data_IF_345337308297
#
_entry.id   IF_345337308297
#
_cell.length_a   1.000
_cell.length_b   1.000
_cell.length_c   1.000
_cell.angle_alpha   90.00
_cell.angle_beta   90.00
_cell.angle_gamma   90.00
#
_symmetry.space_group_name_H-M   'P 1'
#
loop_
_entity.id
_entity.type
_entity.pdbx_description
1 polymer ?
#
# COMPACT_ATOMS: atom_id res chain seq x y z
N UNK A 1 -21.61 0.57 28.73
CA UNK A 1 -20.47 0.22 29.90
C UNK A 1 -19.45 1.17 28.67
N UNK A 2 -18.34 1.81 29.39
CA UNK A 2 -17.44 2.09 28.69
C UNK A 2 -16.03 1.26 28.72
N UNK A 3 -15.73 0.34 28.17
CA UNK A 3 -14.37 -0.44 28.68
C UNK A 3 -13.16 0.32 27.71
N UNK A 4 -12.27 0.71 28.27
CA UNK A 4 -11.06 1.24 28.30
C UNK A 4 -9.70 0.55 28.29
N UNK A 5 -9.39 0.01 27.18
CA UNK A 5 -7.97 -0.62 27.10
C UNK A 5 -7.22 -0.51 27.20
N UNK A 6 -5.57 -0.68 27.85
CA UNK A 6 -4.21 -0.08 27.84
C UNK A 6 -3.43 -0.74 26.71
N UNK A 7 -2.51 -0.48 26.49
CA UNK A 7 -1.75 0.23 25.10
C UNK A 7 -0.69 -1.90 25.13
N UNK A 8 -0.64 -2.43 26.36
CA UNK A 8 -0.39 -3.68 26.62
C UNK A 8 -1.99 -5.09 26.27
N UNK A 9 -3.20 -4.08 26.47
CA UNK A 9 -4.47 -4.90 26.10
C UNK A 9 -4.81 -5.22 24.94
N UNK A 10 -4.60 -3.64 24.27
CA UNK A 10 -4.93 -3.06 22.69
C UNK A 10 -4.10 -3.87 22.00
N UNK A 11 -2.65 -4.00 22.35
CA UNK A 11 -1.86 -5.08 21.45
C UNK A 11 -2.14 -6.71 21.81
N UNK A 12 -2.40 -7.02 22.47
CA UNK A 12 -2.74 -8.60 22.98
C UNK A 12 -3.92 -8.80 21.86
N UNK A 13 -5.22 -8.14 21.91
CA UNK A 13 -6.64 -7.85 21.51
C UNK A 13 -5.99 -8.02 20.35
N UNK A 14 -5.63 -7.07 19.45
CA UNK A 14 -5.27 -6.85 17.84
C UNK A 14 -4.22 -8.52 17.55
N UNK A 15 -3.26 -8.83 17.81
CA UNK A 15 -3.12 -10.01 17.88
C UNK A 15 -3.85 -11.64 17.95
N UNK A 16 -4.72 -11.44 18.76
CA UNK A 16 -5.85 -12.57 19.10
C UNK A 16 -6.14 -12.17 17.51
N UNK A 17 -6.79 -11.01 17.46
CA UNK A 17 -7.69 -10.81 15.94
C UNK A 17 -6.97 -10.98 14.75
N UNK A 18 -5.89 -10.62 14.86
CA UNK A 18 -4.76 -11.11 13.56
C UNK A 18 -4.77 -12.66 13.61
N UNK A 19 -4.72 -13.83 14.49
CA UNK A 19 -4.28 -15.07 14.39
C UNK A 19 -5.58 -15.48 13.91
N UNK A 20 -6.55 -14.94 14.65
CA UNK A 20 -7.89 -15.23 13.98
C UNK A 20 -8.25 -14.91 12.06
N UNK A 21 -7.68 -13.73 11.91
CA UNK A 21 -8.17 -13.43 10.83
C UNK A 21 -6.95 -14.54 9.61
N UNK A 22 -5.87 -15.05 9.92
CA UNK A 22 -4.89 -15.95 9.15
C UNK A 22 -5.79 -17.33 9.23
N UNK A 23 -6.34 -17.55 11.01
CA UNK A 23 -7.13 -19.16 10.78
C UNK A 23 -7.89 -18.96 9.51
N UNK A 24 -8.52 -17.60 9.34
CA UNK A 24 -10.07 -17.29 8.38
C UNK A 24 -9.27 -17.69 6.72
N UNK A 25 -8.09 -16.82 6.87
CA UNK A 25 -7.85 -16.66 5.52
C UNK A 25 -7.37 -18.22 4.85
N UNK A 26 -6.52 -19.41 5.93
CA UNK A 26 -5.87 -20.11 5.46
C UNK A 26 -7.68 -21.32 4.79
N UNK A 27 -8.69 -20.78 5.44
CA UNK A 27 -9.64 -21.93 5.07
C UNK A 27 -10.39 -21.36 4.20
N UNK A 28 -10.56 -20.09 3.97
CA UNK A 28 -11.45 -19.43 2.79
C UNK A 28 -10.72 -19.24 1.53
N UNK A 29 -10.66 -20.11 0.44
CA UNK A 29 -9.81 -19.95 -0.70
C UNK A 29 -10.00 -18.68 -1.35
N UNK A 30 -11.35 -17.86 -1.33
CA UNK A 30 -11.92 -16.50 -1.76
C UNK A 30 -10.82 -15.41 -0.79
N UNK A 31 -10.19 -15.28 -0.02
CA UNK A 31 -9.79 -14.58 0.88
C UNK A 31 -8.54 -14.58 0.65
N UNK A 32 -7.95 -15.84 0.40
CA UNK A 32 -6.38 -15.93 -0.07
C UNK A 32 -6.40 -15.52 -1.53
N UNK A 33 -7.57 -15.66 -2.52
CA UNK A 33 -7.67 -15.82 -3.76
C UNK A 33 -7.19 -13.52 -4.31
N UNK A 34 -8.15 -12.85 -3.23
CA UNK A 34 -7.73 -11.20 -2.94
C UNK A 34 -6.93 -11.31 -2.39
N UNK A 35 -5.99 -11.84 -1.83
CA UNK A 35 -4.56 -11.58 -1.45
C UNK A 35 -4.79 -10.36 0.03
N UNK A 36 -6.16 -10.48 0.37
CA UNK A 36 -6.12 -10.18 1.50
C UNK A 36 -5.81 -9.78 2.87
N UNK A 37 -5.17 -9.06 3.76
CA UNK A 37 -4.05 -9.35 4.74
C UNK A 37 -5.51 -9.96 6.07
N UNK A 38 -4.24 -10.77 6.35
CA UNK A 38 -4.66 -11.61 7.86
C UNK A 38 -5.32 -10.52 8.59
N UNK A 39 -4.78 -8.91 9.29
CA UNK A 39 -5.34 -8.06 9.66
C UNK A 39 -6.85 -7.68 9.50
N UNK A 40 -6.75 -7.39 8.37
CA UNK A 40 -7.87 -6.92 7.57
C UNK A 40 -9.31 -7.66 8.31
N UNK A 41 -9.13 -9.01 7.44
CA UNK A 41 -10.00 -10.16 7.78
C UNK A 41 -10.33 -10.14 9.16
N UNK A 42 -9.63 -10.60 10.31
CA UNK A 42 -10.11 -10.40 11.51
C UNK A 42 -10.47 -9.00 12.21
N UNK A 43 -9.86 -7.75 11.65
CA UNK A 43 -10.02 -7.08 12.04
C UNK A 43 -11.54 -6.37 11.97
N UNK A 44 -11.99 -6.85 10.59
CA UNK A 44 -13.86 -6.50 10.22
C UNK A 44 -14.32 -7.38 10.79
N UNK A 45 -14.16 -8.22 11.11
CA UNK A 45 -15.03 -9.49 12.17
C UNK A 45 -14.68 -8.66 13.34
N UNK A 46 -13.86 -8.31 14.03
CA UNK A 46 -14.38 -7.27 15.37
C UNK A 46 -14.77 -6.10 15.32
N UNK A 47 -14.70 -4.84 14.32
CA UNK A 47 -14.98 -3.99 13.81
C UNK A 47 -16.55 -4.12 13.94
N UNK A 48 -17.18 -5.29 13.51
CA UNK A 48 -18.54 -5.61 13.08
C UNK A 48 -19.24 -5.93 14.81
N UNK A 49 -18.28 -6.77 15.32
CA UNK A 49 -18.79 -6.94 16.96
C UNK A 49 -18.65 -5.78 17.51
N UNK A 50 -17.91 -4.56 17.33
CA UNK A 50 -17.89 -3.84 18.38
C UNK A 50 -19.01 -2.39 18.16
N UNK A 51 -19.29 -2.68 17.00
CA UNK A 51 -20.56 -1.52 15.97
C UNK A 51 -21.74 -2.20 16.48
N UNK A 52 -22.08 -3.58 16.45
CA UNK A 52 -22.98 -3.95 17.27
C UNK A 52 -23.15 -4.05 18.99
N UNK A 53 -21.94 -3.89 19.52
CA UNK A 53 -21.82 -3.43 20.99
C UNK A 53 -22.50 -2.39 21.40
N UNK A 54 -22.04 -1.35 20.44
CA UNK A 54 -22.16 0.32 20.61
C UNK A 54 -23.47 0.37 19.90
N UNK A 55 -24.17 -0.49 18.97
CA UNK A 55 -25.23 0.28 18.31
C UNK A 55 -26.42 -0.45 19.30
N UNK A 56 -26.33 -1.28 19.98
CA UNK A 56 -27.09 -2.25 21.14
C UNK A 56 -26.92 -1.36 22.34
N UNK A 57 -26.32 -0.42 22.51
CA UNK A 57 -25.82 0.11 23.98
C UNK A 57 -25.13 -0.76 24.74
N UNK A 58 -24.72 -1.53 24.76
CA UNK A 58 -24.15 -2.61 25.65
C UNK A 58 -22.91 -1.99 25.80
N UNK A 59 -21.72 -2.29 25.16
CA UNK A 59 -20.84 -1.27 25.72
C UNK A 59 -19.92 -0.96 24.30
N UNK A 60 -19.50 0.23 24.72
CA UNK A 60 -18.37 1.30 23.94
C UNK A 60 -17.00 1.07 24.51
N UNK A 61 -15.80 0.45 23.30
CA UNK A 61 -14.43 0.03 23.52
C UNK A 61 -13.93 1.36 22.94
N UNK A 62 -12.58 1.69 24.21
CA UNK A 62 -11.72 2.69 24.02
C UNK A 62 -10.31 2.05 23.52
N UNK A 63 -9.43 2.44 22.87
CA UNK A 63 -8.09 1.56 22.86
C UNK A 63 -6.86 2.49 22.79
N UNK A 64 -5.87 2.16 23.53
CA UNK A 64 -4.71 2.84 23.45
C UNK A 64 -4.17 3.35 21.91
N UNK A 65 -3.36 3.77 21.35
CA UNK A 65 -3.13 4.11 20.12
C UNK A 65 -1.53 4.41 20.15
N UNK A 66 -0.65 4.40 21.23
CA UNK A 66 0.82 4.58 21.28
C UNK A 66 1.39 3.36 20.42
N UNK A 67 1.39 2.42 20.88
CA UNK A 67 2.21 1.21 19.99
C UNK A 67 1.10 1.08 18.62
N UNK A 68 0.55 1.42 18.02
CA UNK A 68 -0.02 1.85 16.74
C UNK A 68 1.06 2.46 15.97
N UNK A 69 1.23 3.66 16.63
CA UNK A 69 2.17 4.57 16.06
C UNK A 69 3.33 3.99 15.85
N UNK A 70 4.15 3.62 16.88
CA UNK A 70 5.37 2.81 17.12
C UNK A 70 5.20 2.16 16.26
N UNK A 71 4.83 1.37 15.67
CA UNK A 71 4.91 0.52 14.59
C UNK A 71 4.56 0.57 13.12
N UNK A 72 3.42 2.12 13.05
CA UNK A 72 3.52 2.32 12.11
C UNK A 72 5.22 3.06 11.21
N UNK A 73 5.42 4.04 12.52
CA UNK A 73 7.16 4.53 11.82
C UNK A 73 7.98 3.59 11.97
N UNK A 74 8.01 2.74 12.27
CA UNK A 74 8.72 1.43 12.00
C UNK A 74 8.91 0.57 10.86
N UNK A 75 7.30 0.44 10.04
CA UNK A 75 6.91 0.14 8.86
C UNK A 75 7.46 1.14 7.84
N UNK A 76 6.79 2.35 8.03
CA UNK A 76 6.97 3.58 7.27
C UNK A 76 8.84 3.61 6.39
N UNK A 77 9.57 3.51 7.84
CA UNK A 77 10.91 3.76 8.02
C UNK A 77 11.46 2.31 6.96
N UNK A 78 10.59 1.24 7.07
CA UNK A 78 11.56 -0.19 6.26
C UNK A 78 11.31 0.09 4.98
N UNK A 79 10.13 0.90 4.25
CA UNK A 79 9.81 1.52 2.99
C UNK A 79 10.91 2.50 3.09
N UNK A 80 11.19 3.36 3.65
CA UNK A 80 12.19 4.46 2.92
C UNK A 80 13.41 3.89 2.93
N UNK A 81 13.76 2.40 3.64
CA UNK A 81 14.87 1.78 3.18
C UNK A 81 14.92 1.15 1.73
N UNK A 82 13.98 0.71 1.02
CA UNK A 82 13.93 0.11 -0.11
C UNK A 82 13.87 1.78 -1.16
N UNK A 83 13.84 2.76 -0.93
CA UNK A 83 14.10 3.56 -1.92
C UNK A 83 15.69 3.49 -2.66
N UNK A 84 16.00 2.51 -3.34
CA UNK A 84 17.60 2.64 -3.79
C UNK A 84 17.67 3.20 -5.14
N UNK A 85 18.39 4.40 -5.24
CA UNK A 85 18.46 4.65 -6.54
C UNK A 85 19.41 4.21 -7.33
N UNK A 86 20.72 3.10 -6.73
CA UNK A 86 21.39 2.70 -7.93
C UNK A 86 20.37 1.24 -8.81
N UNK A 87 19.57 0.71 -7.92
CA UNK A 87 18.72 0.21 -8.53
C UNK A 87 17.75 1.07 -9.43
N UNK A 88 17.37 1.65 -9.57
CA UNK A 88 16.63 2.84 -10.67
C UNK A 88 17.31 2.94 -11.55
N UNK A 89 18.69 3.42 -11.52
CA UNK A 89 19.74 3.83 -12.63
C UNK A 89 19.85 2.24 -12.97
N UNK A 90 19.79 0.81 -12.68
CA UNK A 90 20.31 -0.21 -13.10
C UNK A 90 19.16 -0.89 -14.11
N UNK A 91 17.89 -0.44 -13.43
CA UNK A 91 16.66 -0.77 -14.34
C UNK A 91 16.70 -0.24 -15.90
N UNK A 92 16.92 0.63 -16.40
CA UNK A 92 17.27 0.99 -17.69
C UNK A 92 15.88 2.43 -17.99
N UNK A 93 15.74 2.55 -18.82
CA UNK A 93 14.73 3.39 -19.56
C UNK A 93 13.54 3.16 -18.99
N UNK A 94 13.05 1.61 -19.14
CA UNK A 94 11.16 1.09 -19.10
C UNK A 94 11.52 1.07 -17.14
N UNK A 95 12.24 0.64 -16.61
CA UNK A 95 11.84 1.05 -14.85
C UNK A 95 11.60 2.71 -14.83
N UNK A 96 11.97 3.56 -15.54
CA UNK A 96 11.87 5.13 -15.09
C UNK A 96 10.58 5.14 -15.93
N UNK A 97 10.46 5.18 -17.40
CA UNK A 97 9.15 5.34 -17.95
C UNK A 97 8.00 4.65 -16.95
N UNK A 98 7.93 3.08 -16.48
CA UNK A 98 6.58 2.38 -15.23
C UNK A 98 6.80 3.48 -14.26
N UNK A 99 7.97 4.37 -13.14
CA UNK A 99 7.56 4.74 -12.33
C UNK A 99 7.16 6.36 -13.08
N UNK A 100 7.63 6.91 -13.88
CA UNK A 100 6.95 7.65 -14.59
C UNK A 100 5.42 7.84 -14.43
N UNK A 101 4.61 6.49 -14.99
CA UNK A 101 3.27 6.20 -15.06
C UNK A 101 2.84 5.88 -13.55
N UNK A 102 3.55 5.28 -12.77
CA UNK A 102 3.55 5.29 -11.32
C UNK A 102 2.90 6.72 -10.52
N UNK A 103 3.67 7.57 -10.59
CA UNK A 103 3.77 8.61 -10.56
C UNK A 103 2.51 9.87 -10.96
N UNK A 104 2.48 9.19 -12.55
CA UNK A 104 0.85 10.02 -13.00
C UNK A 104 -0.53 9.28 -12.31
N UNK A 105 -0.45 8.09 -12.16
CA UNK A 105 -1.67 7.15 -11.81
C UNK A 105 -1.96 8.07 -10.28
N UNK A 106 -0.46 7.76 -9.60
CA UNK A 106 -0.79 8.75 -8.18
C UNK A 106 -1.41 9.87 -8.61
N UNK A 107 -1.07 11.03 -8.95
CA UNK A 107 -1.70 12.46 -9.48
C UNK A 107 -3.61 12.19 -10.02
N UNK A 108 -3.55 11.18 -11.33
CA UNK A 108 -4.94 11.27 -11.53
C UNK A 108 -6.02 10.42 -10.52
N UNK A 109 -5.63 9.54 -9.42
CA UNK A 109 -6.42 9.18 -9.05
C UNK A 109 -6.63 10.01 -7.46
N UNK A 110 -5.93 11.08 -7.28
CA UNK A 110 -6.28 12.01 -6.22
C UNK A 110 -6.84 13.04 -7.09
N UNK A 111 -6.61 13.86 -8.06
CA UNK A 111 -7.18 14.60 -8.95
C UNK A 111 -8.82 13.95 -8.98
N UNK A 112 -8.90 13.38 -9.72
CA UNK A 112 -10.32 12.20 -9.42
C UNK A 112 -10.80 12.11 -8.40
N UNK A 113 -10.42 11.92 -7.11
CA UNK A 113 -11.11 11.99 -6.28
C UNK A 113 -11.61 13.41 -5.48
N UNK A 114 -11.02 14.12 -5.39
CA UNK A 114 -11.21 15.52 -5.22
C UNK A 114 -12.12 16.24 -6.26
N UNK A 115 -12.00 15.66 -7.34
CA UNK A 115 -12.77 16.01 -8.34
C UNK A 115 -14.37 16.03 -8.44
N UNK A 116 -14.43 14.30 -8.23
CA UNK A 116 -15.74 13.36 -7.88
C UNK A 116 -16.29 13.88 -6.36
N UNK A 117 -15.37 14.31 -5.45
CA UNK A 117 -15.74 14.96 -4.07
C UNK A 117 -16.67 16.46 -4.39
N UNK A 118 -15.91 17.00 -4.97
CA UNK A 118 -16.63 18.95 -5.68
C UNK A 118 -17.67 18.40 -6.14
N UNK A 119 -17.97 18.02 -6.80
CA UNK A 119 -19.21 17.34 -7.86
C UNK A 119 -20.16 16.87 -6.59
N UNK A 120 -19.85 15.97 -5.94
CA UNK A 120 -20.73 15.71 -4.96
C UNK A 120 -21.13 16.56 -3.47
N UNK A 121 -20.42 17.46 -3.82
CA UNK A 121 -20.57 18.87 -2.44
C UNK A 121 -20.35 18.44 -0.83
N UNK A 122 -19.33 17.56 -1.48
CA UNK A 122 -18.31 16.86 0.28
C UNK A 122 -17.14 17.30 0.25
N UNK A 123 -16.65 17.47 0.99
CA UNK A 123 -15.16 17.99 1.90
C UNK A 123 -14.19 17.00 0.74
N UNK A 124 -13.38 18.20 -0.25
CA UNK A 124 -12.50 17.10 -1.28
C UNK A 124 -10.85 16.18 -0.09
N UNK A 125 -11.40 16.64 1.19
CA UNK A 125 -10.35 15.82 2.11
C UNK A 125 -10.71 13.73 2.12
N UNK A 126 -12.47 14.34 2.11
CA UNK A 126 -13.37 13.10 2.11
C UNK A 126 -12.86 12.22 0.84
N UNK A 127 -12.66 12.77 0.08
CA UNK A 127 -12.21 12.37 -1.45
C UNK A 127 -10.89 11.93 -1.59
N UNK A 128 -10.13 12.18 -1.06
CA UNK A 128 -8.92 11.67 -0.52
C UNK A 128 -8.84 10.42 -0.02
N UNK A 129 -9.85 10.22 1.12
CA UNK A 129 -9.99 9.03 1.43
C UNK A 129 -10.57 7.68 0.09
N UNK A 130 -10.40 8.07 -0.28
CA UNK A 130 -10.99 6.87 -1.94
C UNK A 130 -9.45 7.20 -2.99
N UNK A 131 -8.96 7.90 -2.78
CA UNK A 131 -8.01 8.51 -3.31
C UNK A 131 -6.68 7.30 -3.85
N UNK A 132 -5.24 8.01 -4.37
CA UNK A 132 -4.36 7.32 -3.92
C UNK A 132 -3.96 6.24 -2.35
N UNK A 133 -4.68 7.06 -1.67
CA UNK A 133 -4.72 6.76 -0.30
C UNK A 133 -4.43 5.62 0.16
N UNK A 134 -5.94 4.64 -0.18
CA UNK A 134 -6.11 3.29 -0.88
C UNK A 134 -6.15 2.87 -1.53
N UNK A 135 -6.11 3.11 -2.74
CA UNK A 135 -5.63 2.85 -3.92
C UNK A 135 -4.50 2.30 -3.89
N UNK A 136 -3.11 2.87 -4.30
CA UNK A 136 -1.85 2.41 -4.69
C UNK A 136 -1.62 1.81 -3.31
N UNK A 137 -1.72 2.82 -1.97
CA UNK A 137 -0.94 2.74 -0.46
C UNK A 137 -1.91 1.69 0.14
N UNK A 138 -2.46 0.84 0.03
CA UNK A 138 -3.50 -0.22 0.19
C UNK A 138 -3.96 -0.21 1.82
N UNK A 139 -4.31 -0.84 2.15
CA UNK A 139 -4.54 -0.90 3.82
C UNK A 139 -3.15 -0.01 5.01
N UNK A 140 -2.03 -0.21 4.42
CA UNK A 140 -0.97 -0.01 5.17
C UNK A 140 -0.89 1.77 5.09
N UNK A 141 -0.97 2.58 4.03
CA UNK A 141 -1.45 4.16 3.75
C UNK A 141 -2.31 4.53 4.04
N UNK A 142 -3.86 3.84 3.96
CA UNK A 142 -4.94 3.91 4.72
C UNK A 142 -5.17 3.99 6.04
N UNK A 143 -4.34 2.79 7.13
CA UNK A 143 -4.53 3.08 8.16
C UNK A 143 -3.32 4.48 8.99
N UNK A 144 -2.81 4.64 8.22
CA UNK A 144 -1.57 5.59 8.54
C UNK A 144 -1.94 7.41 8.53
N UNK A 145 -2.36 7.70 7.07
CA UNK A 145 -3.53 8.91 6.67
C UNK A 145 -4.77 8.70 7.01
N UNK A 146 -5.47 7.67 7.58
CA UNK A 146 -7.23 8.03 7.96
C UNK A 146 -7.11 8.98 9.35
N UNK A 147 -6.07 8.14 10.28
CA UNK A 147 -5.79 9.53 11.78
C UNK A 147 -5.39 10.50 11.10
N UNK A 148 -4.73 11.00 10.49
CA UNK A 148 -4.36 12.54 10.02
C UNK A 148 -5.26 13.24 9.67
N UNK A 149 -6.11 12.45 8.82
CA UNK A 149 -7.47 13.52 7.62
C UNK A 149 -8.42 13.88 8.68
N UNK A 150 -8.31 12.62 9.93
CA UNK A 150 -9.35 13.02 11.15
C UNK A 150 -8.66 14.20 11.82
N UNK A 151 -7.66 14.13 12.00
CA UNK A 151 -7.03 15.69 12.91
C UNK A 151 -7.33 16.84 12.24
N UNK A 152 -7.29 16.36 10.83
CA UNK A 152 -8.01 17.84 10.08
C UNK A 152 -9.74 17.77 9.36
N UNK A 153 -10.37 17.28 9.91
CA UNK A 153 -12.03 16.95 10.38
C UNK A 153 -12.47 16.38 10.02
N UNK A 154 -11.97 15.36 9.06
CA UNK A 154 -12.90 14.76 8.23
C UNK A 154 -12.92 13.30 9.18
N UNK A 155 -14.52 13.31 10.01
CA UNK A 155 -15.31 12.70 10.20
C UNK A 155 -15.24 10.96 9.91
N UNK A 156 -14.46 9.83 10.36
CA UNK A 156 -14.36 8.27 10.16
C UNK A 156 -13.53 8.20 9.09
N UNK A 157 -12.51 9.29 8.68
CA UNK A 157 -11.86 8.87 7.54
C UNK A 157 -10.68 7.82 7.93
N UNK A 158 -10.56 7.22 9.31
CA UNK A 158 -10.11 5.75 9.10
C UNK A 158 -10.90 4.54 8.78
N UNK A 159 -11.86 4.74 8.85
CA UNK A 159 -12.90 4.05 8.55
C UNK A 159 -13.40 3.90 7.11
N UNK A 160 -13.36 4.82 6.40
CA UNK A 160 -13.68 5.31 5.27
C UNK A 160 -12.63 4.58 4.34
N UNK A 161 -11.33 5.08 4.83
CA UNK A 161 -10.03 4.60 4.05
C UNK A 161 -9.41 3.31 4.02
N UNK A 162 -9.91 2.84 5.24
CA UNK A 162 -10.11 0.92 5.16
C UNK A 162 -10.73 0.23 4.28
N UNK A 163 -12.02 0.59 4.40
CA UNK A 163 -12.92 0.37 3.59
C UNK A 163 -12.87 0.42 1.87
N UNK A 164 -12.08 1.49 1.45
CA UNK A 164 -11.81 1.76 0.41
C UNK A 164 -10.89 0.75 -0.09
N UNK A 165 -9.78 1.17 0.76
CA UNK A 165 -8.40 -0.28 0.12
C UNK A 165 -9.10 -1.35 0.21
N UNK A 166 -9.51 -1.94 1.05
CA UNK A 166 -10.36 -3.24 1.02
C UNK A 166 -11.55 -3.90 -0.43
N UNK A 167 -12.05 -2.91 -0.57
CA UNK A 167 -12.64 -2.45 -2.12
C UNK A 167 -11.60 -2.61 -3.47
N UNK A 168 -10.84 -2.11 -2.81
CA UNK A 168 -9.87 -2.21 -3.79
C UNK A 168 -8.82 -3.12 -4.49
N UNK A 169 -8.54 -4.31 -3.31
CA UNK A 169 -7.96 -5.49 -3.17
C UNK A 169 -8.89 -6.02 -4.22
N UNK A 170 -10.31 -5.87 -3.81
CA UNK A 170 -11.32 -7.13 -4.73
C UNK A 170 -11.14 -6.56 -5.90
N UNK A 171 -11.07 -5.59 -5.93
CA UNK A 171 -11.79 -4.88 -7.87
C UNK A 171 -10.62 -4.93 -8.63
N UNK A 172 -9.37 -4.56 -8.18
CA UNK A 172 -8.12 -4.80 -8.90
C UNK A 172 -7.45 -6.45 -9.19
N UNK A 173 -8.25 -7.20 -8.06
CA UNK A 173 -7.84 -8.65 -8.70
C UNK A 173 -8.94 -9.46 -9.79
N UNK A 174 -10.03 -9.18 -9.85
CA UNK A 174 -11.07 -9.04 -10.40
C UNK A 174 -10.97 -8.44 -12.00
N UNK A 175 -10.50 -7.35 -12.14
CA UNK A 175 -9.78 -6.19 -13.24
C UNK A 175 -8.71 -6.48 -14.12
N UNK A 176 -7.65 -7.43 -12.90
CA UNK A 176 -6.64 -7.50 -13.96
C UNK A 176 -6.43 -8.58 -14.78
N UNK A 177 -6.61 -9.82 -14.51
CA UNK A 177 -7.08 -10.99 -15.58
C UNK A 177 -8.20 -10.68 -16.69
N UNK A 178 -9.35 -9.95 -16.74
CA UNK A 178 -9.98 -9.58 -18.14
C UNK A 178 -9.28 -8.34 -18.83
N UNK A 179 -8.64 -7.21 -18.38
CA UNK A 179 -7.97 -6.41 -19.25
C UNK A 179 -6.49 -7.08 -19.82
N UNK A 180 -5.57 -7.88 -18.97
CA UNK A 180 -4.61 -8.65 -19.70
C UNK A 180 -5.33 -9.45 -21.00
N UNK A 181 -6.41 -10.01 -20.68
CA UNK A 181 -7.14 -11.31 -21.58
C UNK A 181 -7.32 -10.34 -22.86
N UNK A 182 -8.34 -9.63 -22.63
CA UNK A 182 -8.69 -8.26 -23.61
C UNK A 182 -7.65 -7.34 -24.51
N UNK A 183 -6.28 -7.31 -23.97
CA UNK A 183 -5.39 -6.86 -24.88
C UNK A 183 -4.84 -8.06 -25.86
N UNK A 184 -4.59 -8.73 -25.17
CA UNK A 184 -4.00 -9.96 -25.84
C UNK A 184 -4.13 -10.40 -27.14
N UNK A 185 -5.88 -10.99 -26.48
CA UNK A 185 -6.69 -11.36 -27.80
C UNK A 185 -7.24 -10.55 -28.50
N UNK A 186 -7.79 -9.47 -28.37
CA UNK A 186 -7.94 -8.40 -29.46
C UNK A 186 -6.93 -7.52 -30.21
N UNK A 187 -5.86 -8.10 -29.96
CA UNK A 187 -4.45 -7.65 -30.74
C UNK A 187 -4.04 -8.41 -30.89
N UNK A 188 -4.09 -9.44 -30.93
CA UNK A 188 -3.11 -11.01 -31.32
C UNK A 188 -1.70 -10.51 -30.86
N UNK A 189 -1.38 -10.44 -29.63
CA UNK A 189 0.11 -10.31 -29.02
C UNK A 189 0.93 -11.08 -28.41
N UNK A 190 0.30 -12.97 -28.98
CA UNK A 190 0.76 -13.83 -29.06
C UNK A 190 2.26 -14.31 -30.02
N UNK A 191 2.29 -13.48 -30.90
CA UNK A 191 3.28 -13.37 -31.94
C UNK A 191 4.27 -12.09 -31.33
N UNK A 192 4.30 -11.51 -30.80
CA UNK A 192 5.22 -10.35 -29.94
C UNK A 192 6.18 -10.42 -28.79
N UNK A 193 5.51 -12.39 -28.22
CA UNK A 193 6.45 -13.61 -27.15
C UNK A 193 7.81 -13.25 -27.34
N UNK A 194 8.86 -12.30 -26.88
CA UNK A 194 10.11 -12.55 -26.93
C UNK A 194 10.36 -13.74 -25.78
N UNK A 195 11.08 -14.81 -26.10
CA UNK A 195 11.55 -15.46 -25.48
C UNK A 195 12.84 -15.45 -24.65
N UNK A 196 12.99 -14.59 -23.52
CA UNK A 196 13.57 -14.31 -23.17
C UNK A 196 14.12 -15.38 -22.06
N UNK A 197 15.60 -15.69 -22.01
CA UNK A 197 16.41 -16.81 -21.08
C UNK A 197 15.91 -16.55 -19.60
N UNK A 198 15.07 -17.53 -19.08
CA UNK A 198 15.15 -17.77 -17.58
C UNK A 198 16.25 -17.24 -16.20
N UNK A 199 17.41 -17.08 -16.83
CA UNK A 199 18.49 -16.99 -16.39
C UNK A 199 18.69 -15.55 -15.61
N UNK A 200 17.86 -14.36 -16.16
CA UNK A 200 17.85 -13.31 -15.32
C UNK A 200 17.11 -13.42 -14.25
N UNK A 201 16.15 -14.25 -13.95
CA UNK A 201 15.27 -14.50 -12.82
C UNK A 201 15.80 -15.37 -11.79
N UNK A 202 17.05 -16.04 -11.80
CA UNK A 202 17.43 -16.75 -10.98
C UNK A 202 18.62 -15.82 -10.26
N UNK A 203 18.99 -14.67 -10.70
CA UNK A 203 20.76 -13.97 -9.95
C UNK A 203 19.64 -13.20 -8.58
N UNK A 204 18.58 -12.82 -8.44
CA UNK A 204 17.53 -11.67 -7.59
C UNK A 204 17.08 -12.60 -6.35
N UNK A 205 16.98 -14.12 -6.40
CA UNK A 205 16.44 -14.84 -5.76
C UNK A 205 18.03 -15.28 -4.87
N UNK A 206 19.19 -15.26 -4.72
CA UNK A 206 20.10 -15.29 -3.94
C UNK A 206 19.61 -15.05 -2.61
N UNK A 207 18.92 -15.71 -1.57
CA UNK A 207 18.61 -16.11 -0.49
C UNK A 207 19.46 -15.62 0.25
N UNK A 208 19.50 -14.11 1.09
CA UNK A 208 20.24 -13.75 1.70
C UNK A 208 20.23 -14.19 3.00
N UNK A 209 21.09 -15.65 3.10
CA UNK A 209 20.65 -16.41 4.19
C UNK A 209 20.46 -15.15 5.68
N UNK A 210 19.74 -15.40 5.99
CA UNK A 210 18.80 -14.72 7.07
C UNK A 210 19.32 -15.24 8.40
N UNK A 211 20.67 -13.99 9.08
CA UNK A 211 21.08 -14.56 10.46
C UNK A 211 20.39 -13.71 11.43
N UNK A 212 20.50 -14.38 12.31
CA UNK A 212 19.49 -14.17 14.21
C UNK A 212 20.45 -12.82 14.44
N UNK A 213 21.68 -13.18 14.03
CA UNK A 213 22.73 -12.31 14.77
C UNK A 213 23.05 -10.89 13.46
N UNK A 214 22.14 -10.38 13.25
CA UNK A 214 22.23 -9.55 12.16
C UNK A 214 20.84 -8.47 12.36
N UNK A 215 19.64 -9.37 13.19
CA UNK A 215 18.39 -8.54 13.35
C UNK A 215 18.47 -7.55 14.39
N UNK A 216 19.46 -7.04 15.66
CA UNK A 216 19.71 -6.39 16.29
C UNK A 216 20.43 -4.88 15.55
N UNK A 217 21.56 -5.25 14.95
CA UNK A 217 21.89 -4.25 13.58
C UNK A 217 20.56 -3.85 13.29
N UNK A 218 19.75 -4.14 12.37
CA UNK A 218 18.66 -4.04 11.21
C UNK A 218 18.18 -3.08 12.59
N UNK A 219 17.49 -3.76 13.95
CA UNK A 219 16.73 -2.78 14.51
C UNK A 219 17.57 -1.53 14.93
N UNK A 220 18.99 -1.40 15.68
CA UNK A 220 19.22 -0.25 15.15
C UNK A 220 19.50 0.56 13.80
N UNK A 221 19.54 0.25 12.39
CA UNK A 221 19.78 0.83 11.61
C UNK A 221 18.08 2.03 11.80
N UNK A 222 16.94 0.64 12.14
CA UNK A 222 15.82 1.39 11.86
C UNK A 222 15.47 2.91 12.86
N UNK A 223 16.25 2.53 14.59
CA UNK A 223 15.97 3.43 15.38
C UNK A 223 17.06 4.65 15.07
N UNK A 224 17.76 4.88 14.13
CA UNK A 224 18.92 5.35 14.27
C UNK A 224 17.93 6.82 12.96
N UNK A 225 17.77 5.84 11.64
CA UNK A 225 16.67 6.70 11.03
C UNK A 225 15.37 7.07 11.32
N UNK A 226 14.61 6.70 12.71
CA UNK A 226 13.78 7.24 12.99
C UNK A 226 14.42 8.44 13.63
N UNK A 227 15.21 8.53 14.24
CA UNK A 227 15.86 9.41 15.93
C UNK A 227 16.21 10.54 14.21
N UNK A 228 16.86 10.35 13.27
CA UNK A 228 16.81 11.56 12.38
C UNK A 228 15.66 12.04 11.91
N UNK A 229 14.56 11.32 11.17
CA UNK A 229 13.70 11.59 10.77
C UNK A 229 12.65 12.81 11.67
N UNK A 230 12.76 12.57 12.66
CA UNK A 230 11.99 13.29 14.03
C UNK A 230 12.53 14.79 13.70
N UNK A 231 13.57 14.75 12.98
CA UNK A 231 14.48 16.17 12.83
C UNK A 231 14.22 16.35 11.66
N UNK A 232 13.82 15.96 10.91
CA UNK A 232 13.75 15.95 9.20
C UNK A 232 11.94 16.49 8.91
N UNK A 233 11.44 15.85 9.69
CA UNK A 233 10.02 16.57 9.90
C UNK A 233 10.05 17.58 10.87
N UNK A 234 10.87 17.70 11.88
CA UNK A 234 10.58 19.19 12.40
C UNK A 234 11.20 20.14 11.51
N UNK A 235 12.29 20.27 10.48
CA UNK A 235 13.13 21.25 9.64
C UNK A 235 11.42 21.10 8.25
N UNK A 236 11.32 20.36 8.07
CA UNK A 236 9.89 20.27 7.23
C UNK A 236 8.69 21.51 7.75
N UNK A 237 8.22 20.91 8.69
CA UNK A 237 7.62 21.69 9.17
C UNK A 237 7.53 23.47 9.65
N UNK A 238 9.00 23.63 9.22
CA UNK A 238 9.41 24.35 9.37
C UNK A 238 8.45 26.08 8.15
N UNK A 239 8.19 24.60 7.04
CA UNK A 239 7.76 25.44 5.86
C UNK A 239 6.29 25.68 5.67
N UNK A 240 5.48 25.74 7.16
CA UNK A 240 4.48 25.63 7.04
C UNK A 240 3.74 24.62 7.01
N UNK A 241 3.94 23.33 6.17
CA UNK A 241 3.29 22.22 6.08
C UNK A 241 3.42 21.08 7.23
N UNK A 242 2.51 20.75 7.18
CA UNK A 242 2.38 19.70 8.64
C UNK A 242 2.99 18.35 7.69
N UNK A 243 3.95 17.83 8.32
CA UNK A 243 4.58 16.36 7.97
C UNK A 243 4.38 15.72 9.37
N UNK A 244 3.57 14.39 8.71
CA UNK A 244 3.66 13.01 9.97
C UNK A 244 5.24 12.83 10.57
N UNK A 245 5.91 12.62 11.38
CA UNK A 245 6.95 11.46 11.94
C UNK A 245 7.47 10.68 11.00
N UNK A 246 6.84 9.80 10.14
CA UNK A 246 6.95 8.64 9.64
C UNK A 246 7.72 8.98 8.21
N UNK A 247 7.31 10.32 7.62
CA UNK A 247 7.86 10.87 6.43
C UNK A 247 9.31 11.11 6.65
N UNK A 248 9.52 12.05 7.31
CA UNK A 248 10.43 12.62 8.15
C UNK A 248 11.50 10.60 8.38
N UNK A 249 11.24 9.88 8.83
CA UNK A 249 12.07 8.35 9.01
C UNK A 249 12.50 8.16 7.68
N UNK A 250 11.05 7.86 7.03
CA UNK A 250 11.18 7.54 5.40
C UNK A 250 12.38 8.00 4.46
N UNK A 251 12.43 9.50 4.91
CA UNK A 251 13.54 10.19 4.05
C UNK A 251 14.66 9.67 4.67
N UNK A 252 14.92 9.92 5.65
CA UNK A 252 15.63 9.61 6.75
C UNK A 252 16.71 8.17 6.05
N UNK A 253 15.74 7.23 6.13
CA UNK A 253 15.83 5.57 5.73
C UNK A 253 16.58 5.89 4.40
N UNK A 254 15.64 6.13 3.35
CA UNK A 254 15.96 6.74 1.74
C UNK A 254 17.50 7.08 1.91
N UNK A 255 17.81 8.23 2.20
CA UNK A 255 19.23 9.28 2.53
C UNK A 255 20.26 7.90 3.13
N UNK A 256 19.71 7.15 4.26
CA UNK A 256 21.10 6.05 4.78
C UNK A 256 21.20 5.09 3.89
N UNK A 257 20.15 4.53 2.91
CA UNK A 257 19.96 3.38 2.21
C UNK A 257 21.03 3.97 0.87
N UNK A 258 20.69 4.88 0.72
CA UNK A 258 22.31 5.33 -0.60
C UNK A 258 22.96 5.84 -0.12
N UNK A 259 23.23 6.57 0.79
CA UNK A 259 24.72 6.60 1.03
C UNK A 259 25.67 5.61 1.54
N UNK A 260 24.72 4.47 2.16
CA UNK A 260 25.34 2.60 2.57
C UNK A 260 26.07 1.85 0.99
N UNK A 261 25.01 2.36 -0.01
CA UNK A 261 25.30 1.79 -1.32
C UNK A 261 26.23 2.55 -2.08
N UNK A 262 25.83 4.05 -2.11
CA UNK A 262 27.39 4.58 -2.45
C UNK A 262 28.49 4.31 -2.03
N UNK A 263 28.44 4.62 -0.44
CA UNK A 263 29.86 4.94 0.08
C UNK A 263 30.55 3.05 0.39
N UNK A 264 29.86 2.60 0.28
CA UNK A 264 30.25 1.30 0.88
C UNK A 264 30.64 1.21 1.93
N UNK A 265 30.33 2.23 3.19
CA UNK A 265 31.22 1.93 4.22
C UNK A 265 30.65 1.30 5.21
N UNK A 266 29.51 1.07 5.30
CA UNK A 266 28.50 0.78 6.26
C UNK A 266 27.38 -0.18 5.31
N UNK A 267 27.19 -1.25 5.78
CA UNK A 267 26.31 -2.35 5.29
C UNK A 267 24.53 -1.87 5.76
N UNK A 268 23.60 -2.18 5.05
CA UNK A 268 22.19 -2.69 5.23
C UNK A 268 21.91 -4.01 4.88
N UNK A 269 21.08 -3.93 6.24
CA UNK A 269 20.95 -5.54 6.53
C UNK A 269 19.51 -5.70 6.05
N UNK A 270 19.07 -5.14 4.59
CA UNK A 270 17.43 -5.00 3.63
C UNK A 270 16.71 -6.28 4.70
N UNK A 271 16.98 -7.77 4.49
CA UNK A 271 16.18 -8.73 4.61
C UNK A 271 15.43 -8.92 5.96
N UNK A 272 16.22 -8.93 7.08
CA UNK A 272 15.79 -8.32 8.46
C UNK A 272 15.01 -7.14 8.51
N UNK A 273 15.54 -5.58 7.94
CA UNK A 273 14.99 -4.32 8.35
C UNK A 273 13.45 -4.98 7.50
N UNK A 274 12.92 -5.39 6.34
CA UNK A 274 12.00 -6.08 5.87
C UNK A 274 10.97 -6.89 6.49
N UNK A 275 11.78 -7.78 7.19
CA UNK A 275 10.89 -8.64 8.03
C UNK A 275 10.51 -7.60 9.51
N UNK A 276 11.40 -6.99 9.82
CA UNK A 276 10.86 -6.39 11.29
C UNK A 276 9.87 -5.50 10.62
N UNK A 277 9.88 -4.80 9.13
CA UNK A 277 9.12 -3.82 8.65
C UNK A 277 7.67 -4.69 8.29
N UNK A 278 7.42 -6.10 7.98
CA UNK A 278 6.51 -6.64 7.77
C UNK A 278 5.55 -7.08 9.12
N UNK A 279 6.53 -7.26 10.19
CA UNK A 279 5.79 -7.65 11.48
C UNK A 279 5.33 -6.21 11.92
N UNK A 280 6.24 -5.27 11.85
CA UNK A 280 5.41 -3.76 12.08
C UNK A 280 3.87 -3.52 11.52
N UNK A 281 3.97 -4.08 10.23
CA UNK A 281 3.28 -3.48 9.50
C UNK A 281 1.62 -4.77 9.94
N UNK A 282 1.81 -5.95 10.11
CA UNK A 282 1.07 -6.33 10.53
C UNK A 282 0.46 -5.93 12.17
N UNK A 283 0.91 -5.99 12.82
CA UNK A 283 0.66 -4.89 14.20
C UNK A 283 0.19 -3.89 14.10
N UNK A 284 0.50 -2.94 13.46
CA UNK A 284 0.18 -1.96 13.30
C UNK A 284 -1.33 -1.63 12.58
N UNK A 285 -1.86 -2.50 11.55
CA UNK A 285 -3.04 -2.65 11.09
C UNK A 285 -3.27 -3.51 12.17
N UNK A 286 -3.77 -4.40 12.53
CA UNK A 286 -4.12 -5.41 13.60
C UNK A 286 -4.77 -4.40 14.38
N UNK A 287 -3.85 -3.63 15.31
CA UNK A 287 -4.50 -2.31 16.07
C UNK A 287 -5.39 -1.11 15.45
N UNK A 288 -4.77 -1.11 14.06
CA UNK A 288 -5.89 -0.06 13.70
C UNK A 288 -7.30 -0.37 13.01
N UNK A 289 -7.42 -1.82 12.73
CA UNK A 289 -8.27 -2.41 12.22
C UNK A 289 -9.21 -2.56 13.83
N UNK A 290 -9.04 -3.07 14.63
CA UNK A 290 -9.58 -2.94 16.08
C UNK A 290 -10.37 -2.14 16.31
N UNK A 291 -9.80 -0.99 16.07
CA UNK A 291 -10.10 0.72 16.51
C UNK A 291 -11.32 0.85 15.67
N UNK A 292 -11.72 0.53 14.42
CA UNK A 292 -12.72 1.11 13.33
C UNK A 292 -13.86 1.31 13.70
N UNK A 293 -14.88 2.17 13.55
CA UNK A 293 -15.92 2.97 13.85
C UNK A 293 -16.80 2.48 12.74
N UNK A 294 -17.41 1.47 12.29
CA UNK A 294 -17.92 0.86 11.45
C UNK A 294 -19.46 2.13 11.54
N UNK A 295 -19.99 2.50 12.42
CA UNK A 295 -21.18 3.19 12.34
C UNK A 295 -20.75 5.02 11.14
N UNK A 296 -19.66 5.18 11.36
CA UNK A 296 -19.76 6.08 10.92
C UNK A 296 -19.43 6.34 9.53
N UNK A 297 -19.62 4.99 8.95
CA UNK A 297 -19.74 5.03 7.42
C UNK A 297 -21.20 5.06 7.09
N UNK A 298 -22.45 5.25 7.66
CA UNK A 298 -23.77 4.94 7.41
C UNK A 298 -24.13 6.61 6.29
N UNK A 299 -23.33 7.46 6.59
CA UNK A 299 -23.57 8.89 6.03
C UNK A 299 -22.77 8.92 4.61
N UNK A 300 -22.10 8.66 4.90
CA UNK A 300 -21.20 8.56 3.22
C UNK A 300 -21.34 7.39 2.56
N UNK A 301 -21.98 6.49 2.54
CA UNK A 301 -22.36 5.05 2.00
C UNK A 301 -22.09 5.03 0.42
N UNK A 302 -23.34 6.37 -0.24
CA UNK A 302 -23.50 6.36 -1.38
C UNK A 302 -22.54 7.36 -1.80
N UNK A 303 -22.00 8.39 -1.63
CA UNK A 303 -20.82 9.01 -2.07
C UNK A 303 -19.57 8.08 -2.09
N UNK A 304 -19.01 7.16 -1.10
CA UNK A 304 -18.42 6.14 -1.50
C UNK A 304 -18.36 5.27 -2.57
N UNK A 305 -19.43 4.88 -3.07
CA UNK A 305 -20.21 3.49 -4.20
C UNK A 305 -19.55 4.70 -5.22
N UNK A 306 -19.95 5.93 -5.54
CA UNK A 306 -19.32 6.59 -6.84
C UNK A 306 -18.32 7.15 -6.41
N UNK A 307 -17.53 7.49 -5.48
CA UNK A 307 -15.69 7.46 -5.87
C UNK A 307 -15.64 6.43 -6.13
N UNK A 308 -15.50 5.20 -5.41
CA UNK A 308 -14.96 3.85 -5.87
C UNK A 308 -15.48 4.05 -7.26
N UNK A 309 -16.18 3.71 -8.19
CA UNK A 309 -16.68 3.24 -9.00
C UNK A 309 -15.95 4.59 -10.15
N UNK A 310 -15.97 5.56 -9.73
CA UNK A 310 -14.78 6.18 -10.25
C UNK A 310 -13.39 5.83 -11.00
N UNK A 311 -13.04 5.50 -9.52
CA UNK A 311 -11.58 5.36 -9.49
C UNK A 311 -11.42 3.80 -10.50
N UNK A 312 -12.39 2.85 -9.89
CA UNK A 312 -12.63 1.81 -11.15
C UNK A 312 -12.22 2.05 -12.27
N UNK A 313 -13.34 2.44 -12.87
CA UNK A 313 -13.09 3.26 -14.44
C UNK A 313 -11.67 4.30 -14.71
N UNK A 314 -11.40 5.30 -13.98
CA UNK A 314 -10.04 5.21 -14.00
C UNK A 314 -8.88 4.06 -14.41
N UNK A 315 -8.98 3.61 -13.23
CA UNK A 315 -7.86 2.16 -13.09
C UNK A 315 -8.31 1.50 -14.47
N UNK A 316 -9.09 1.09 -15.07
CA UNK A 316 -9.51 0.27 -16.51
C UNK A 316 -9.19 1.65 -17.72
N UNK A 317 -9.34 2.39 -17.89
CA UNK A 317 -9.27 3.56 -18.74
C UNK A 317 -7.18 3.92 -18.92
N UNK A 318 -6.65 3.81 -17.35
CA UNK A 318 -5.53 4.09 -17.59
C UNK A 318 -4.59 3.15 -17.88
N UNK A 319 -4.97 1.80 -17.47
CA UNK A 319 -4.33 0.38 -17.94
C UNK A 319 -4.40 0.23 -19.25
N UNK A 320 -5.81 0.25 -19.52
CA UNK A 320 -5.86 -0.14 -21.06
C UNK A 320 -5.45 0.98 -22.19
N UNK A 321 -5.14 2.25 -21.88
CA UNK A 321 -5.03 3.53 -22.85
C UNK A 321 -3.26 3.86 -22.60
N UNK A 322 -3.14 3.98 -21.07
CA UNK A 322 -2.09 4.64 -21.37
C UNK A 322 -0.86 3.79 -20.67
N UNK A 323 -1.08 2.52 -19.90
CA UNK A 323 0.16 1.91 -19.50
C UNK A 323 0.59 1.16 -20.77
N UNK A 324 -0.31 0.27 -21.51
CA UNK A 324 -0.46 -0.75 -22.78
C UNK A 324 0.64 0.21 -23.69
N UNK A 325 0.03 1.35 -23.85
CA UNK A 325 0.70 2.07 -24.92
C UNK A 325 1.62 2.69 -24.51
N UNK A 326 2.13 3.00 -23.79
CA UNK A 326 3.41 3.88 -23.64
C UNK A 326 4.59 2.50 -23.34
N UNK A 327 4.15 1.75 -22.38
CA UNK A 327 4.85 0.30 -22.54
C UNK A 327 5.80 -0.41 -23.56
N UNK A 328 4.72 0.05 -24.76
CA UNK A 328 5.24 -0.64 -25.93
C UNK A 328 4.02 -1.41 -27.01
N UNK A 329 2.99 -1.60 -26.67
CA UNK A 329 2.13 -2.43 -26.95
C UNK A 329 2.71 -3.44 -27.23
N UNK A 330 3.47 -4.44 -26.77
CA UNK A 330 3.60 -5.82 -26.94
C UNK A 330 2.89 -6.23 -26.02
N UNK A 331 3.18 -7.58 -25.75
CA UNK A 331 2.64 -9.15 -24.82
C UNK A 331 3.02 -8.62 -23.50
N UNK A 332 4.11 -8.32 -23.04
CA UNK A 332 4.69 -7.73 -21.60
C UNK A 332 3.97 -6.27 -21.20
N UNK A 333 3.72 -5.20 -22.25
CA UNK A 333 2.57 -4.40 -21.75
C UNK A 333 1.16 -4.81 -21.88
N UNK A 334 0.69 -5.49 -22.20
CA UNK A 334 -0.59 -6.17 -21.72
C UNK A 334 -0.32 -7.32 -20.28
N UNK A 335 0.83 -7.52 -19.70
CA UNK A 335 0.87 -8.06 -18.54
C UNK A 335 1.16 -7.14 -17.30
N UNK A 336 2.19 -6.19 -18.45
CA UNK A 336 2.17 -4.91 -16.98
C UNK A 336 0.74 -4.11 -16.62
N UNK A 337 -0.04 -4.30 -17.62
CA UNK A 337 -1.66 -3.43 -17.92
C UNK A 337 -2.36 -4.80 -16.80
N UNK A 338 -1.83 -5.40 -16.76
CA UNK A 338 -2.63 -6.24 -15.66
C UNK A 338 -2.40 -6.42 -13.65
N UNK A 339 -0.61 -6.29 -14.37
CA UNK A 339 -0.25 -5.87 -13.17
C UNK A 339 -0.51 -4.64 -12.48
N UNK A 340 -0.90 -3.33 -13.23
CA UNK A 340 -1.08 -2.39 -12.42
C UNK A 340 -2.65 -2.48 -12.14
N UNK A 341 -3.43 -2.84 -13.05
CA UNK A 341 -4.50 -3.05 -12.25
C UNK A 341 -4.86 -3.41 -10.67
N UNK A 342 -3.65 -4.85 -10.15
CA UNK A 342 -3.76 -5.16 -9.18
C UNK A 342 -2.93 -4.58 -7.77
N UNK A 343 -1.87 -3.84 -8.34
CA UNK A 343 -0.78 -2.75 -7.57
C UNK A 343 -1.64 -1.60 -7.20
N UNK A 344 -2.29 -1.01 -8.55
CA UNK A 344 -2.83 0.04 -8.32
C UNK A 344 -3.97 0.70 -7.97
N UNK A 345 -4.93 -0.72 -7.18
CA UNK A 345 -6.34 -0.99 -6.84
C UNK A 345 -6.10 -1.63 -5.40
N UNK A 346 -4.88 -1.79 -4.95
CA UNK A 346 -4.75 -2.90 -4.31
C UNK A 346 -3.35 -2.99 -3.45
N UNK A 347 -2.88 -3.83 -3.38
CA UNK A 347 -1.30 -4.02 -3.50
C UNK A 347 -0.37 -4.76 -4.40
N UNK A 348 0.84 -5.05 -4.10
CA UNK A 348 2.12 -5.62 -5.15
C UNK A 348 1.73 -7.28 -5.11
N UNK A 349 1.42 -7.53 -3.60
CA UNK A 349 0.40 -9.04 -4.29
C UNK A 349 -0.30 -9.25 -5.05
N UNK A 350 -1.43 -8.61 -5.35
CA UNK A 350 -2.08 -8.93 -6.12
C UNK A 350 -2.01 -8.61 -7.39
N UNK A 351 -0.79 -7.76 -7.72
CA UNK A 351 -0.28 -6.97 -9.55
C UNK A 351 0.53 -8.89 -9.69
N UNK A 352 0.86 -9.37 -8.73
CA UNK A 352 2.07 -10.37 -9.46
C UNK A 352 1.05 -11.48 -9.01
N UNK A 353 -0.03 -11.56 -8.36
CA UNK A 353 -1.32 -12.56 -8.83
C UNK A 353 -2.26 -12.99 -10.25
N UNK A 354 -2.64 -11.50 -10.78
CA UNK A 354 -2.73 -10.60 -11.86
C UNK A 354 -1.92 -10.87 -13.11
N UNK A 355 -0.84 -11.25 -13.34
CA UNK A 355 0.43 -11.48 -13.71
C UNK A 355 0.67 -12.68 -13.91
N UNK A 356 0.64 -13.32 -12.91
CA UNK A 356 1.02 -14.84 -13.17
C UNK A 356 0.00 -15.61 -13.53
N UNK A 357 -1.91 -15.08 -13.78
CA UNK A 357 -2.97 -15.55 -13.63
C UNK A 357 -2.89 -15.46 -15.49
N UNK A 358 -2.35 -14.11 -15.58
CA UNK A 358 -2.34 -13.92 -17.45
C UNK A 358 -1.11 -15.08 -17.90
N UNK A 359 0.17 -15.00 -17.21
CA UNK A 359 1.15 -15.53 -17.74
C UNK A 359 1.23 -17.14 -17.86
N UNK A 360 0.46 -17.78 -16.77
CA UNK A 360 -0.03 -19.29 -16.64
C UNK A 360 -1.15 -19.47 -18.22
N UNK A 361 -1.85 -18.56 -18.08
CA UNK A 361 -2.68 -19.10 -19.44
C UNK A 361 -2.26 -18.39 -20.83
N UNK A 362 -0.93 -18.05 -21.19
CA UNK A 362 -0.57 -17.29 -22.50
C UNK A 362 1.11 -17.77 -22.52
N UNK A 363 1.87 -16.95 -21.93
CA UNK A 363 3.08 -17.13 -21.62
C UNK A 363 4.00 -16.27 -20.83
N UNK A 364 4.90 -16.80 -20.47
CA UNK A 364 5.78 -16.37 -19.18
C UNK A 364 5.99 -14.67 -20.11
N UNK A 365 6.26 -13.51 -19.12
CA UNK A 365 6.37 -12.18 -19.30
C UNK A 365 7.69 -12.14 -18.40
N UNK A 366 9.45 -12.19 -18.42
CA UNK A 366 10.31 -11.75 -17.81
C UNK A 366 9.66 -10.48 -16.99
N UNK A 367 10.21 -9.88 -18.15
CA UNK A 367 9.62 -7.88 -17.94
C UNK A 367 9.07 -6.96 -17.14
N UNK A 368 7.69 -7.48 -17.41
CA UNK A 368 6.53 -7.79 -15.71
C UNK A 368 6.92 -7.76 -14.88
N UNK A 369 7.86 -9.05 -14.54
CA UNK A 369 7.90 -9.69 -13.20
C UNK A 369 9.10 -9.13 -12.64
N UNK A 370 10.00 -8.20 -13.50
CA UNK A 370 10.92 -7.48 -12.71
C UNK A 370 10.42 -5.86 -12.91
N UNK A 371 9.62 -5.72 -13.40
CA UNK A 371 9.16 -4.39 -13.37
C UNK A 371 8.31 -3.87 -12.25
N UNK A 372 7.03 -4.58 -11.80
CA UNK A 372 6.03 -4.16 -10.99
C UNK A 372 6.62 -4.87 -9.74
N UNK A 373 7.31 -5.49 -9.18
CA UNK A 373 7.53 -5.88 -7.71
C UNK A 373 8.80 -4.49 -7.46
N UNK A 374 9.82 -3.76 -8.63
CA UNK A 374 10.86 -2.97 -8.66
C UNK A 374 10.28 -1.53 -8.58
N UNK A 375 9.04 -1.15 -9.04
CA UNK A 375 8.49 -0.19 -9.17
C UNK A 375 7.43 -0.25 -7.52
N UNK A 376 6.60 -1.31 -7.74
CA UNK A 376 5.39 -0.89 -6.80
C UNK A 376 6.03 -1.48 -5.23
N UNK A 377 7.17 -2.15 -4.68
CA UNK A 377 7.46 -2.56 -3.75
C UNK A 377 8.47 -1.16 -3.00
N UNK A 378 9.37 -0.72 -3.58
CA UNK A 378 10.67 0.45 -3.86
C UNK A 378 10.31 1.47 -3.61
N UNK A 379 9.23 2.00 -4.52
CA UNK A 379 9.09 3.59 -5.04
C UNK A 379 7.58 4.03 -4.49
N UNK A 380 6.79 3.13 -4.75
CA UNK A 380 5.52 3.66 -5.31
C UNK A 380 4.66 4.22 -3.71
N UNK A 381 4.53 3.33 -2.92
CA UNK A 381 4.59 3.64 -1.16
C UNK A 381 5.41 4.96 -1.14
N UNK A 382 6.68 5.55 -1.22
CA UNK A 382 7.30 6.50 -0.77
C UNK A 382 6.88 7.40 -1.61
N UNK A 383 6.98 7.66 -3.10
CA UNK A 383 6.35 9.00 -3.82
C UNK A 383 5.14 8.99 -3.66
N UNK A 384 3.78 7.84 -3.05
CA UNK A 384 2.40 8.11 -2.51
C UNK A 384 2.58 9.12 -1.51
N UNK A 385 3.22 8.54 -0.70
CA UNK A 385 3.30 9.28 1.13
C UNK A 385 3.43 10.45 1.00
N UNK A 386 4.56 10.93 0.44
CA UNK A 386 4.53 12.50 -0.47
C UNK A 386 3.72 12.96 -0.83
N UNK A 387 3.46 12.41 -2.28
CA UNK A 387 2.36 13.09 -2.92
C UNK A 387 0.74 13.29 -1.87
N UNK A 388 0.53 12.51 -1.21
CA UNK A 388 -0.58 12.33 -0.04
C UNK A 388 -0.28 13.55 0.79
N UNK A 389 1.04 13.95 1.25
CA UNK A 389 1.26 14.71 1.88
C UNK A 389 1.37 16.10 1.55
N UNK A 390 1.68 16.42 0.29
CA UNK A 390 1.40 17.20 -0.19
C UNK A 390 -0.27 17.82 -0.78
N UNK A 391 -1.40 16.85 -0.95
CA UNK A 391 -2.84 17.27 -0.93
C UNK A 391 -3.02 17.73 -0.05
N UNK A 392 -2.69 17.22 0.89
CA UNK A 392 -3.53 17.54 2.43
C UNK A 392 -2.98 18.39 2.59
N UNK A 393 -1.58 19.27 2.66
CA UNK A 393 -1.64 20.38 2.80
C UNK A 393 -2.08 21.65 2.10
N UNK A 394 -2.28 21.22 0.81
CA UNK A 394 -3.27 22.47 -0.27
C UNK A 394 -4.57 22.67 -0.15
N UNK A 395 -5.15 21.57 0.65
CA UNK A 395 -6.67 21.45 0.10
C UNK A 395 -7.03 21.91 1.34
#
# INVERSE_FOLDING_TARGET
MKIQLDMYQTIAVAVVVLMLGKFLKERVELLERFCIPAPVIGGVIFAIFTCLCYVTGIAEFSFDDILKEVCMVFFFTSVGFQANLKVLKSGGRALIVFLGLVITLILCQNFLAIGLAKLLHISPLVGLCTGSIPMIGGNGTAGAFGPVLEDFGVKGASTLCTAAATFGLIAGSVMGGPVGKRLIEKKNLLDTVVVEDDSLLIEDERKHERHASMYPAAVFQLIIAIGIGTIISKLLSLTGMTFPIYIGAMIAAACMRNIGEYSGKFTIYMGEINDIGGISLSLFLGIAMITLKLWQLADLALPLITLLAGQTILMFLYTYFVVFNVMGRDYDAAVLSSGVCGFGMGATPNAMANMQAVCEKYAPSVKAFLLVPLVGSLFADFLNSLAITFFINFL
#
